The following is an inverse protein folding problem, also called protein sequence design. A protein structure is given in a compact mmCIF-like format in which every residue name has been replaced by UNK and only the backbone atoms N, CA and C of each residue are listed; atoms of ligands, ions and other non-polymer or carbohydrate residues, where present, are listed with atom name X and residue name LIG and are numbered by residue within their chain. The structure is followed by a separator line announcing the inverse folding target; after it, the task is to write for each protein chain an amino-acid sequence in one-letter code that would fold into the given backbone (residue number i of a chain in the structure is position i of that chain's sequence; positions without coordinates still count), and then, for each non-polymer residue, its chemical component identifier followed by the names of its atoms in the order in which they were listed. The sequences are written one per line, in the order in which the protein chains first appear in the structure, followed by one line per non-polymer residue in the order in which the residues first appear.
data_IF_238595230522
#
_entry.id   IF_238595230522
#
_cell.length_a   1.000
_cell.length_b   1.000
_cell.length_c   1.000
_cell.angle_alpha   90.00
_cell.angle_beta   90.00
_cell.angle_gamma   90.00
#
_symmetry.space_group_name_H-M   'P 1'
#
loop_
_entity.id
_entity.type
_entity.pdbx_description
1 polymer ?
#
# COMPACT_ATOMS: atom_id res chain seq x y z
N UNK A 1 38.96 18.38 -2.42
CA UNK A 1 37.96 18.86 -1.82
C UNK A 1 37.17 17.20 -1.29
N UNK A 2 36.86 17.09 -0.90
CA UNK A 2 36.05 15.33 -0.78
C UNK A 2 34.63 15.16 -1.81
N UNK A 3 34.71 14.20 -2.32
CA UNK A 3 33.55 14.12 -2.90
C UNK A 3 32.24 14.14 -2.40
N UNK A 4 31.10 13.94 -2.80
CA UNK A 4 29.93 13.86 -2.02
C UNK A 4 29.35 12.56 -2.15
N UNK A 5 28.59 12.00 -0.57
CA UNK A 5 28.40 10.66 -0.89
C UNK A 5 26.76 10.53 -1.52
N UNK A 6 27.08 9.51 -2.67
CA UNK A 6 25.62 9.55 -3.33
C UNK A 6 24.08 9.35 -2.64
N UNK A 7 24.43 8.34 -1.71
CA UNK A 7 23.17 8.01 -0.88
C UNK A 7 23.40 8.41 0.68
N UNK A 8 22.18 9.23 1.14
CA UNK A 8 22.54 9.43 2.88
C UNK A 8 21.61 7.93 3.11
N UNK A 9 21.97 8.07 4.72
CA UNK A 9 22.13 6.92 5.55
C UNK A 9 20.96 5.92 5.30
N UNK A 10 19.57 6.78 5.75
CA UNK A 10 18.27 6.47 5.35
C UNK A 10 18.22 5.82 3.98
N UNK A 11 18.54 6.54 2.75
CA UNK A 11 18.53 5.57 1.66
C UNK A 11 19.74 4.36 1.30
N UNK A 12 20.83 4.91 1.88
CA UNK A 12 21.67 3.08 2.07
C UNK A 12 20.90 1.84 2.58
N UNK A 13 20.39 2.45 3.57
CA UNK A 13 19.24 1.15 4.78
C UNK A 13 18.41 0.33 3.14
N UNK A 14 17.31 1.45 2.64
CA UNK A 14 16.48 1.23 1.51
C UNK A 14 16.98 0.19 0.49
N UNK A 15 18.14 0.79 -0.27
CA UNK A 15 18.81 0.22 -1.11
C UNK A 15 19.58 -1.14 -0.66
N UNK A 16 20.34 -1.04 0.56
CA UNK A 16 20.39 -2.99 1.01
C UNK A 16 19.41 -3.58 0.99
N UNK A 17 18.32 -3.36 1.42
CA UNK A 17 17.09 -4.00 1.56
C UNK A 17 16.15 -4.36 -0.02
N UNK A 18 16.57 -3.38 -1.38
CA UNK A 18 16.23 -2.94 -2.29
C UNK A 18 17.00 -4.76 -3.19
N UNK A 19 17.85 -4.38 -3.06
CA UNK A 19 19.11 -5.57 -3.58
C UNK A 19 19.13 -6.82 -3.26
N UNK A 20 18.59 -7.10 -1.65
CA UNK A 20 18.13 -8.53 -1.11
C UNK A 20 17.29 -8.96 -1.76
N UNK A 21 16.17 -8.28 -2.18
CA UNK A 21 14.91 -8.68 -3.02
C UNK A 21 15.46 -8.36 -4.41
N UNK A 22 15.94 -7.71 -5.12
CA UNK A 22 16.40 -8.12 -6.55
C UNK A 22 17.31 -9.58 -6.89
N UNK A 23 18.19 -9.90 -5.93
CA UNK A 23 18.61 -11.03 -6.22
C UNK A 23 17.92 -12.26 -6.23
N UNK A 24 17.15 -12.33 -5.34
CA UNK A 24 15.95 -13.33 -5.63
C UNK A 24 14.93 -13.51 -6.63
N UNK A 25 14.71 -12.22 -7.25
CA UNK A 25 14.10 -11.96 -8.37
C UNK A 25 14.65 -12.06 -10.00
N UNK A 26 15.72 -12.27 -9.89
CA UNK A 26 16.62 -12.01 -11.28
C UNK A 26 16.39 -10.58 -11.59
N UNK A 27 16.34 -9.31 -10.89
CA UNK A 27 16.43 -8.50 -10.93
C UNK A 27 17.69 -7.42 -10.19
N UNK A 28 17.84 -6.44 -10.57
CA UNK A 28 19.13 -4.99 -10.38
C UNK A 28 18.07 -3.83 -10.22
N UNK A 29 18.89 -3.16 -9.01
CA UNK A 29 18.10 -2.32 -8.75
C UNK A 29 19.24 -1.26 -8.69
N UNK A 30 19.34 -0.25 -9.13
CA UNK A 30 20.34 1.28 -9.66
C UNK A 30 19.35 2.37 -8.64
N UNK A 31 20.41 3.50 -7.22
CA UNK A 31 20.52 4.62 -7.29
C UNK A 31 20.42 5.62 -8.21
N UNK A 32 19.38 6.85 -7.72
CA UNK A 32 20.04 8.08 -8.71
C UNK A 32 19.87 7.88 -10.23
N UNK A 33 19.18 7.11 -10.94
CA UNK A 33 18.56 6.94 -12.08
C UNK A 33 18.32 8.07 -12.89
N UNK A 34 18.62 8.86 -13.37
CA UNK A 34 17.94 9.99 -14.31
C UNK A 34 16.43 10.13 -14.80
N UNK A 35 15.94 10.50 -14.65
CA UNK A 35 14.64 10.97 -15.73
C UNK A 35 14.43 10.54 -16.88
N UNK A 36 15.61 11.60 -17.30
CA UNK A 36 15.94 11.14 -18.81
C UNK A 36 16.48 10.14 -19.59
N UNK A 37 17.04 9.07 -18.30
CA UNK A 37 17.88 7.82 -18.94
C UNK A 37 16.95 6.75 -18.96
N UNK A 38 15.74 6.70 -18.55
CA UNK A 38 14.39 5.66 -18.02
C UNK A 38 13.61 6.00 -19.02
N UNK A 39 13.09 7.26 -19.42
CA UNK A 39 11.93 7.45 -20.00
C UNK A 39 12.28 7.97 -21.33
N UNK A 40 11.51 7.38 -22.99
CA UNK A 40 11.86 7.92 -23.90
C UNK A 40 11.65 9.72 -23.89
N UNK A 41 12.22 10.41 -23.51
CA UNK A 41 11.77 12.25 -23.59
C UNK A 41 11.88 12.60 -25.06
N UNK A 42 12.59 11.99 -25.79
CA UNK A 42 12.91 12.50 -27.01
C UNK A 42 12.08 12.59 -28.27
N UNK A 43 11.15 13.08 -28.87
CA UNK A 43 10.55 13.24 -30.01
C UNK A 43 8.96 12.79 -29.11
N UNK A 44 8.72 12.75 -27.79
CA UNK A 44 7.78 12.32 -27.35
C UNK A 44 6.37 13.03 -27.04
N UNK A 45 6.82 14.31 -27.23
CA UNK A 45 5.49 15.18 -27.17
C UNK A 45 5.27 15.68 -26.12
N UNK A 46 6.39 16.01 -25.19
CA UNK A 46 5.96 16.68 -23.74
C UNK A 46 6.50 17.80 -23.95
N UNK A 47 6.24 18.88 -23.00
CA UNK A 47 6.55 20.02 -22.76
C UNK A 47 7.73 20.21 -22.64
N UNK A 48 8.77 21.68 -23.05
CA UNK A 48 9.99 22.04 -22.55
C UNK A 48 10.36 22.08 -21.27
N UNK A 49 9.39 22.30 -20.80
CA UNK A 49 9.61 22.23 -18.94
C UNK A 49 9.42 21.03 -18.33
N UNK A 50 9.04 20.06 -18.65
CA UNK A 50 9.14 18.60 -18.31
C UNK A 50 10.30 17.70 -18.86
N UNK A 51 10.43 18.14 -20.74
CA UNK A 51 11.58 17.98 -21.31
C UNK A 51 13.24 18.23 -20.29
N UNK A 52 13.14 19.29 -19.83
CA UNK A 52 14.55 20.25 -19.15
C UNK A 52 14.14 19.51 -17.82
N UNK A 53 12.75 19.15 -16.88
CA UNK A 53 12.65 18.36 -16.01
C UNK A 53 13.43 17.19 -15.65
N UNK A 54 12.98 16.36 -16.99
CA UNK A 54 13.70 15.02 -17.25
C UNK A 54 15.32 14.83 -17.31
N UNK A 55 16.19 15.75 -17.88
CA UNK A 55 17.24 16.06 -17.50
C UNK A 55 17.77 16.20 -16.24
N UNK A 56 17.23 16.63 -15.59
CA UNK A 56 17.69 17.28 -14.06
C UNK A 56 17.18 16.54 -12.88
N UNK A 57 16.47 15.56 -12.83
CA UNK A 57 15.92 15.05 -12.18
C UNK A 57 15.97 13.79 -12.19
N UNK A 58 16.23 12.97 -11.08
CA UNK A 58 16.68 11.41 -10.97
C UNK A 58 15.60 10.71 -10.38
N UNK A 59 15.37 9.46 -10.18
CA UNK A 59 14.53 8.37 -9.56
C UNK A 59 15.30 8.28 -8.55
N UNK A 60 14.85 7.68 -7.12
CA UNK A 60 15.62 7.41 -6.04
C UNK A 60 16.20 6.12 -6.28
N UNK A 61 15.21 5.39 -6.92
CA UNK A 61 15.95 3.56 -6.95
C UNK A 61 14.88 3.50 -8.37
N UNK A 62 15.57 2.51 -9.49
CA UNK A 62 14.93 2.22 -10.39
C UNK A 62 15.16 0.70 -10.38
N UNK A 63 14.33 -0.11 -10.70
CA UNK A 63 14.22 -1.55 -10.98
C UNK A 63 14.51 -1.81 -11.87
N UNK A 64 15.04 -2.72 -12.39
CA UNK A 64 15.98 -3.13 -13.80
C UNK A 64 15.63 -5.13 -13.67
N UNK A 65 15.11 -5.24 -14.81
CA UNK A 65 15.38 -6.89 -15.33
C UNK A 65 16.51 -7.60 -15.25
N UNK A 66 17.19 -8.68 -15.85
CA UNK A 66 18.72 -9.39 -16.10
C UNK A 66 18.89 -8.21 -16.92
N UNK A 67 17.69 -7.98 -17.92
CA UNK A 67 18.90 -6.97 -19.36
C UNK A 67 19.20 -5.69 -18.94
N UNK A 68 18.87 -5.55 -18.06
CA UNK A 68 19.08 -3.92 -17.15
C UNK A 68 17.70 -2.68 -18.26
N UNK A 69 16.68 -3.70 -18.39
CA UNK A 69 15.57 -2.70 -18.90
C UNK A 69 14.76 -2.36 -17.69
N UNK A 70 14.56 -1.34 -17.30
CA UNK A 70 13.84 -0.66 -16.11
C UNK A 70 12.24 -0.92 -16.31
N UNK A 71 11.96 -1.54 -15.19
CA UNK A 71 10.43 -2.24 -14.75
C UNK A 71 9.98 -0.93 -14.18
N UNK A 72 10.22 -0.59 -12.83
CA UNK A 72 9.55 0.77 -12.14
C UNK A 72 10.13 1.54 -11.58
N UNK A 73 10.06 2.76 -11.16
CA UNK A 73 10.87 3.00 -9.91
C UNK A 73 10.10 3.50 -8.54
N UNK A 74 11.44 3.60 -7.54
CA UNK A 74 10.81 3.63 -5.66
C UNK A 74 11.42 4.95 -5.92
N UNK A 75 10.47 5.89 -5.18
CA UNK A 75 10.36 7.41 -4.58
C UNK A 75 10.06 7.26 -2.98
N UNK A 76 11.37 8.31 -2.55
CA UNK A 76 11.19 8.12 -0.99
C UNK A 76 10.74 9.58 -0.41
N UNK A 77 9.50 9.65 -0.26
CA UNK A 77 8.72 10.88 0.21
C UNK A 77 9.58 11.23 1.94
N UNK A 78 10.41 11.95 1.88
CA UNK A 78 11.28 12.57 3.61
C UNK A 78 9.87 13.24 3.74
N UNK A 79 10.48 13.91 5.14
CA UNK A 79 9.93 14.87 6.01
C UNK A 79 10.23 16.32 5.42
N UNK A 80 8.76 16.76 4.88
CA UNK A 80 8.26 18.01 4.66
C UNK A 80 9.48 19.74 4.86
N UNK A 81 10.50 19.48 4.44
CA UNK A 81 11.21 20.69 4.57
C UNK A 81 10.84 21.75 3.60
N UNK A 82 10.41 21.34 2.54
CA UNK A 82 9.64 22.01 1.39
C UNK A 82 8.86 21.74 0.91
N UNK A 83 7.62 21.38 1.21
CA UNK A 83 6.53 20.80 0.80
C UNK A 83 5.72 21.08 -0.50
N UNK A 84 5.65 22.17 -0.80
CA UNK A 84 5.38 22.91 -2.06
C UNK A 84 5.94 23.05 -3.39
N UNK A 85 6.92 22.88 -3.03
CA UNK A 85 8.33 22.85 -4.72
C UNK A 85 8.43 21.32 -4.48
N UNK A 86 8.56 20.37 -3.48
CA UNK A 86 8.68 19.04 -3.77
C UNK A 86 7.49 18.19 -4.66
N UNK A 87 6.49 19.11 -3.72
CA UNK A 87 4.82 18.49 -4.58
C UNK A 87 5.05 18.95 -5.94
N UNK A 88 5.73 20.29 -6.06
CA UNK A 88 5.28 20.23 -7.86
C UNK A 88 6.04 19.76 -8.78
N UNK A 89 7.18 18.88 -7.95
CA UNK A 89 8.10 18.11 -8.51
C UNK A 89 7.64 17.02 -9.00
N UNK A 90 6.96 16.20 -7.44
CA UNK A 90 6.43 15.26 -7.60
C UNK A 90 5.48 14.99 -9.04
N UNK A 91 4.37 15.74 -8.71
CA UNK A 91 3.21 16.27 -9.64
C UNK A 91 4.43 15.92 -10.97
N UNK A 92 4.81 16.80 -11.30
CA UNK A 92 5.52 16.72 -12.77
C UNK A 92 6.11 15.36 -13.04
N UNK A 93 7.03 14.79 -11.84
CA UNK A 93 7.60 13.43 -12.25
C UNK A 93 6.29 12.45 -12.45
N UNK A 94 5.15 12.26 -11.62
CA UNK A 94 4.14 11.50 -12.14
C UNK A 94 3.50 11.62 -13.25
N UNK A 95 3.62 12.76 -13.52
CA UNK A 95 2.71 13.35 -14.96
C UNK A 95 3.46 12.27 -16.38
N UNK A 96 4.59 12.75 -16.04
CA UNK A 96 5.89 12.34 -16.98
C UNK A 96 5.86 10.91 -16.58
N UNK A 97 5.87 9.54 -15.50
CA UNK A 97 5.60 8.13 -15.30
C UNK A 97 4.09 8.05 -16.41
N UNK A 98 3.70 8.79 -16.08
CA UNK A 98 2.41 8.04 -16.34
C UNK A 98 1.81 8.64 -18.06
N UNK A 99 2.77 9.53 -18.46
CA UNK A 99 2.32 9.84 -20.25
C UNK A 99 3.49 8.76 -20.57
N UNK A 100 4.66 8.29 -20.26
CA UNK A 100 5.07 7.28 -20.66
C UNK A 100 4.82 5.84 -20.03
N UNK A 101 3.57 5.44 -19.02
CA UNK A 101 3.51 4.04 -18.71
C UNK A 101 4.04 3.86 -17.76
N UNK A 102 5.26 4.50 -17.44
CA UNK A 102 6.36 4.00 -16.40
C UNK A 102 5.95 3.88 -15.02
N UNK A 103 5.88 2.69 -14.32
CA UNK A 103 5.16 2.52 -12.80
C UNK A 103 6.15 3.04 -12.14
N UNK A 104 5.81 3.95 -10.65
CA UNK A 104 6.22 4.59 -9.95
C UNK A 104 5.92 4.31 -8.43
N UNK A 105 6.17 3.58 -7.52
CA UNK A 105 5.91 3.78 -6.02
C UNK A 105 6.37 4.51 -5.20
N UNK A 106 5.69 5.38 -4.20
CA UNK A 106 6.12 6.29 -3.90
C UNK A 106 5.77 5.59 -2.19
N UNK A 107 7.19 5.44 -1.51
CA UNK A 107 6.57 5.47 -0.16
C UNK A 107 7.62 6.25 1.18
N UNK A 108 7.13 6.23 2.04
CA UNK A 108 7.50 6.68 3.39
C UNK A 108 8.00 5.94 4.36
N UNK A 109 8.86 6.50 5.54
CA UNK A 109 9.37 5.38 6.74
C UNK A 109 8.51 4.16 6.74
N UNK A 110 7.28 4.87 6.98
CA UNK A 110 5.95 3.11 7.67
C UNK A 110 6.34 2.55 6.66
N UNK A 111 6.14 2.25 5.14
CA UNK A 111 6.64 1.56 4.55
C UNK A 111 7.58 0.48 4.94
N UNK A 112 8.57 0.44 5.69
CA UNK A 112 9.39 0.06 5.98
C UNK A 112 9.37 -0.20 7.58
N UNK A 113 9.59 0.53 8.15
CA UNK A 113 9.84 0.52 9.70
C UNK A 113 8.19 -0.40 10.21
N UNK A 114 7.34 -0.09 9.76
CA UNK A 114 6.16 -1.44 10.40
C UNK A 114 6.07 -3.15 9.54
N UNK A 115 5.99 -3.79 10.08
CA UNK A 115 6.18 -4.76 9.51
C UNK A 115 4.73 -5.23 9.96
N UNK A 116 3.87 -6.26 9.29
CA UNK A 116 3.02 -6.93 9.40
C UNK A 116 3.20 -8.52 8.88
N UNK A 117 2.92 -9.08 9.63
CA UNK A 117 3.14 -10.70 10.18
C UNK A 117 5.36 -10.92 9.30
N UNK A 118 6.13 -9.57 9.88
CA UNK A 118 7.24 -9.85 9.63
C UNK A 118 7.43 -9.05 8.56
N UNK A 119 6.61 -9.07 7.23
CA UNK A 119 6.60 -8.03 6.48
C UNK A 119 6.28 -6.90 6.24
N UNK A 120 7.19 -5.97 5.87
CA UNK A 120 6.80 -4.30 5.50
C UNK A 120 6.19 -4.09 4.14
N UNK A 121 5.58 -2.95 3.74
CA UNK A 121 4.94 -2.79 3.05
C UNK A 121 6.12 -2.65 1.60
N UNK A 122 6.51 -2.33 1.23
CA UNK A 122 7.58 -1.97 0.48
C UNK A 122 7.46 -3.03 0.04
N UNK A 123 8.52 -4.28 1.02
CA UNK A 123 8.63 -5.77 0.51
C UNK A 123 7.40 -6.45 0.10
N UNK A 124 6.20 -6.02 0.67
CA UNK A 124 4.71 -6.77 0.01
C UNK A 124 4.53 -5.68 -1.55
N UNK A 125 4.87 -4.62 -1.61
CA UNK A 125 4.26 -4.50 -3.31
C UNK A 125 5.43 -4.68 -3.66
N UNK A 126 6.90 -4.51 -3.42
CA UNK A 126 7.70 -5.43 -5.02
C UNK A 126 7.23 -7.07 -5.11
N UNK A 127 7.71 -8.10 -3.88
CA UNK A 127 7.06 -9.34 -3.96
C UNK A 127 5.66 -9.55 -4.90
N UNK A 128 4.46 -8.80 -4.28
CA UNK A 128 3.58 -8.72 -5.68
C UNK A 128 3.51 -8.44 -7.06
N UNK A 129 4.03 -7.76 -7.14
CA UNK A 129 4.96 -7.26 -8.58
C UNK A 129 4.96 -7.64 -9.69
N UNK A 130 6.11 -9.32 -8.69
CA UNK A 130 6.48 -10.05 -9.55
C UNK A 130 5.72 -11.29 -9.30
N UNK A 131 4.74 -11.34 -8.42
CA UNK A 131 4.23 -12.53 -9.02
C UNK A 131 2.79 -12.18 -9.90
N UNK A 132 2.82 -10.69 -10.07
CA UNK A 132 1.64 -10.63 -10.58
C UNK A 132 2.51 -10.67 -11.98
N UNK A 133 3.65 -10.21 -12.39
CA UNK A 133 4.10 -10.68 -13.57
C UNK A 133 4.44 -12.05 -13.99
N UNK A 134 4.78 -13.12 -12.79
CA UNK A 134 4.88 -14.61 -13.49
C UNK A 134 3.30 -14.92 -13.59
N UNK A 135 2.41 -14.45 -13.07
CA UNK A 135 0.85 -14.68 -13.51
C UNK A 135 0.81 -14.69 -14.78
N UNK A 136 0.86 -13.15 -15.11
CA UNK A 136 0.40 -12.71 -16.52
C UNK A 136 1.18 -13.48 -17.79
N UNK A 137 2.72 -13.85 -17.75
CA UNK A 137 3.39 -14.84 -18.33
C UNK A 137 2.90 -15.93 -18.34
N UNK A 138 2.61 -16.75 -17.37
CA UNK A 138 1.71 -18.09 -17.14
C UNK A 138 0.58 -18.36 -18.03
N UNK A 139 -0.21 -16.84 -17.90
CA UNK A 139 -1.15 -16.28 -18.61
C UNK A 139 -1.27 -16.88 -20.36
N UNK A 140 0.11 -16.05 -20.11
CA UNK A 140 0.83 -15.67 -22.40
C UNK A 140 0.69 -17.25 -22.32
N UNK A 141 1.43 -18.21 -21.57
CA UNK A 141 1.89 -19.39 -21.82
C UNK A 141 0.87 -20.33 -22.06
N UNK A 142 -0.43 -19.77 -21.42
CA UNK A 142 -1.58 -20.77 -21.51
C UNK A 142 -1.55 -22.22 -19.93
N UNK A 143 -0.57 -21.43 -19.34
CA UNK A 143 -1.16 -22.36 -17.60
C UNK A 143 -1.58 -21.66 -16.90
N UNK A 144 -2.02 -21.10 -16.75
CA UNK A 144 -3.53 -20.01 -16.34
C UNK A 144 -4.55 -19.69 -17.68
N UNK A 145 -6.00 -20.15 -17.08
CA UNK A 145 -6.56 -19.16 -18.33
C UNK A 145 -7.05 -17.23 -17.88
N UNK A 146 -6.71 -17.14 -19.17
CA UNK A 146 -6.83 -15.20 -19.30
C UNK A 146 -8.14 -14.63 -18.97
N UNK A 147 -9.16 -15.70 -18.33
CA UNK A 147 -10.24 -15.20 -17.50
C UNK A 147 -10.04 -15.28 -15.87
N UNK A 148 -8.96 -15.70 -15.12
CA UNK A 148 -8.88 -15.81 -14.12
C UNK A 148 -8.07 -14.38 -14.08
N UNK A 149 -8.51 -13.77 -12.69
CA UNK A 149 -7.85 -12.22 -12.19
C UNK A 149 -6.73 -12.81 -11.14
N UNK A 150 -5.74 -11.98 -11.34
CA UNK A 150 -4.45 -11.70 -10.54
C UNK A 150 -4.86 -11.62 -9.14
N UNK A 151 -5.17 -12.70 -8.29
CA UNK A 151 -5.56 -11.95 -6.87
C UNK A 151 -4.41 -12.41 -5.83
N UNK A 152 -3.70 -11.63 -5.05
CA UNK A 152 -2.55 -11.86 -4.37
C UNK A 152 -3.14 -12.51 -3.08
N UNK A 153 -3.91 -12.17 -2.45
CA UNK A 153 -5.51 -13.15 -1.68
C UNK A 153 -4.90 -14.94 -2.02
N UNK A 154 -4.69 -15.37 -2.76
CA UNK A 154 -4.53 -16.47 -3.73
C UNK A 154 -3.32 -17.41 -3.69
N UNK A 155 -2.02 -16.16 -3.16
CA UNK A 155 -0.88 -16.58 -3.41
C UNK A 155 -0.12 -17.05 -2.38
N UNK A 156 0.48 -18.20 -2.09
CA UNK A 156 1.29 -19.11 -0.87
C UNK A 156 2.71 -19.23 -1.52
N UNK A 157 3.74 -18.08 -1.14
CA UNK A 157 5.00 -19.08 -1.16
C UNK A 157 5.84 -19.32 0.03
N UNK A 158 7.12 -19.77 -0.23
CA UNK A 158 8.15 -20.71 0.88
C UNK A 158 8.76 -18.64 1.12
N UNK A 159 8.82 -18.29 2.07
CA UNK A 159 9.29 -17.37 2.70
C UNK A 159 10.13 -17.57 4.08
N UNK A 160 11.83 -17.96 4.30
CA UNK A 160 12.13 -18.36 5.22
C UNK A 160 12.18 -19.75 5.48
N UNK A 161 11.81 -20.47 4.97
CA UNK A 161 11.45 -21.92 5.02
C UNK A 161 10.26 -22.50 5.68
N UNK A 162 9.40 -21.20 5.42
CA UNK A 162 7.47 -21.39 5.92
C UNK A 162 7.18 -21.36 4.34
N UNK A 163 5.83 -21.64 4.66
CA UNK A 163 4.30 -21.33 3.39
C UNK A 163 4.23 -19.63 4.19
N UNK A 164 4.55 -18.61 3.64
CA UNK A 164 3.51 -17.23 3.41
C UNK A 164 2.28 -16.91 2.40
N UNK A 165 1.28 -16.99 2.97
CA UNK A 165 0.27 -16.04 2.79
C UNK A 165 0.03 -14.60 2.68
N UNK A 166 -0.03 -13.98 0.66
CA UNK A 166 -0.02 -12.83 0.23
C UNK A 166 -1.23 -12.24 1.13
N UNK A 167 -1.88 -13.02 1.27
CA UNK A 167 -3.45 -12.98 2.40
C UNK A 167 -2.55 -11.98 3.30
N UNK A 168 -2.64 -10.96 3.50
CA UNK A 168 -1.64 -10.09 4.27
C UNK A 168 -2.40 -10.21 6.00
N UNK A 169 -4.01 -9.58 5.97
CA UNK A 169 -4.58 -10.20 7.43
C UNK A 169 -4.93 -11.19 7.33
N UNK A 170 -5.08 -12.10 6.77
CA UNK A 170 -5.51 -13.58 7.10
C UNK A 170 -5.84 -13.64 8.69
N UNK A 171 -4.42 -14.27 9.10
CA UNK A 171 -3.81 -14.60 10.67
C UNK A 171 -5.32 -13.66 11.44
N UNK A 172 -5.14 -12.16 11.48
CA UNK A 172 -5.67 -11.52 11.89
C UNK A 172 -7.11 -11.48 11.76
N UNK A 173 -7.82 -11.67 10.42
CA UNK A 173 -8.98 -12.14 10.54
C UNK A 173 -9.60 -13.76 11.22
N UNK A 174 -8.71 -14.61 11.17
CA UNK A 174 -8.66 -15.75 12.23
C UNK A 174 -8.69 -15.06 13.47
N UNK A 175 -7.60 -14.57 14.32
CA UNK A 175 -7.80 -14.15 15.78
C UNK A 175 -9.10 -13.62 15.76
N UNK A 176 -9.58 -12.52 14.50
CA UNK A 176 -11.05 -11.86 14.87
C UNK A 176 -12.22 -12.90 15.12
N UNK A 177 -12.51 -13.99 14.31
CA UNK A 177 -13.24 -15.09 14.24
C UNK A 177 -13.33 -15.53 15.31
N UNK A 178 -12.17 -16.01 16.49
CA UNK A 178 -12.00 -16.57 17.29
C UNK A 178 -12.46 -15.83 18.44
N UNK A 179 -12.26 -14.77 18.67
CA UNK A 179 -12.38 -13.74 19.80
C UNK A 179 -14.22 -13.72 19.62
N UNK A 180 -14.64 -13.22 18.46
CA UNK A 180 -16.35 -13.57 17.79
C UNK A 180 -16.85 -15.18 18.85
N UNK A 181 -15.95 -16.23 18.30
CA UNK A 181 -16.69 -17.73 18.88
C UNK A 181 -16.74 -17.66 20.16
N UNK A 182 -15.40 -17.03 21.17
CA UNK A 182 -15.56 -17.10 22.25
C UNK A 182 -16.50 -15.89 23.30
N UNK A 183 -17.21 -15.28 22.47
CA UNK A 183 -18.13 -14.05 22.97
C UNK A 183 -17.68 -12.97 23.42
N UNK A 184 -16.61 -12.95 23.46
CA UNK A 184 -15.15 -11.87 23.88
C UNK A 184 -15.98 -10.04 22.87
N UNK A 185 -16.33 -10.16 21.63
CA UNK A 185 -17.12 -9.49 20.64
C UNK A 185 -18.05 -9.82 20.09
N UNK A 186 -18.90 -9.10 19.30
CA UNK A 186 -20.30 -9.41 18.57
C UNK A 186 -20.28 -9.78 17.01
N UNK A 187 -19.14 -8.56 16.71
CA UNK A 187 -19.18 -8.91 15.22
C UNK A 187 -17.86 -9.88 14.67
N UNK A 188 -18.01 -10.65 13.72
CA UNK A 188 -16.74 -11.78 13.23
C UNK A 188 -15.70 -10.92 12.69
N UNK A 189 -15.96 -9.52 12.15
CA UNK A 189 -15.13 -9.36 11.32
C UNK A 189 -14.95 -7.51 11.32
N UNK A 190 -13.84 -7.43 10.74
CA UNK A 190 -14.09 -6.01 10.67
C UNK A 190 -14.71 -5.28 9.11
N UNK A 191 -15.58 -4.20 9.41
CA UNK A 191 -16.58 -3.96 8.72
C UNK A 191 -15.57 -2.28 8.27
N UNK A 192 -15.03 -1.86 6.53
CA UNK A 192 -14.64 -1.00 6.33
C UNK A 192 -15.06 -0.10 5.72
N UNK A 193 -14.85 1.57 5.44
CA UNK A 193 -14.89 1.91 4.31
C UNK A 193 -13.50 2.71 3.85
N UNK A 194 -13.92 2.77 2.36
CA UNK A 194 -12.40 3.25 1.60
C UNK A 194 -13.18 4.10 1.11
N UNK A 195 -12.03 5.22 0.53
CA UNK A 195 -12.48 6.57 -0.07
C UNK A 195 -11.15 7.39 -0.56
N UNK A 196 -11.48 7.70 -1.67
CA UNK A 196 -10.07 9.28 -1.85
C UNK A 196 -10.76 10.43 -1.86
N UNK A 197 -9.47 11.17 -0.65
CA UNK A 197 -9.90 12.41 -0.64
C UNK A 197 -9.68 13.23 -2.11
N UNK A 198 -9.61 14.73 -1.80
CA UNK A 198 -9.41 15.65 -2.76
C UNK A 198 -8.40 15.75 -3.31
N UNK A 199 -7.26 15.15 -2.82
CA UNK A 199 -5.76 14.92 -3.51
C UNK A 199 -5.67 13.77 -4.14
N UNK A 200 -6.38 12.96 -3.96
CA UNK A 200 -6.44 11.63 -5.00
C UNK A 200 -6.20 10.78 -3.74
N UNK A 201 -5.55 10.76 -2.46
CA UNK A 201 -5.11 9.82 -1.82
C UNK A 201 -6.35 9.08 -1.04
N UNK A 202 -6.15 7.54 -0.94
CA UNK A 202 -6.71 6.68 0.01
C UNK A 202 -6.78 7.46 1.66
N UNK A 203 -8.43 6.70 1.65
CA UNK A 203 -8.48 7.31 2.88
C UNK A 203 -8.91 5.86 3.98
N UNK A 204 -9.05 5.25 5.07
CA UNK A 204 -9.87 4.06 5.69
C UNK A 204 -10.02 4.37 6.84
N UNK A 205 -11.50 4.05 6.50
CA UNK A 205 -12.17 3.43 8.26
C UNK A 205 -12.89 2.17 8.70
N UNK A 206 -12.04 1.83 9.56
CA UNK A 206 -12.84 0.33 10.33
C UNK A 206 -13.00 0.37 10.96
N UNK A 207 -14.20 -0.39 11.58
CA UNK A 207 -14.90 -0.30 13.03
C UNK A 207 -15.55 -1.97 13.00
N UNK A 208 -15.42 -2.58 13.88
CA UNK A 208 -16.07 -3.58 14.74
C UNK A 208 -16.68 -3.24 16.52
N UNK A 209 -17.91 -4.21 16.29
CA UNK A 209 -18.46 -4.09 17.50
C UNK A 209 -18.33 -5.20 18.76
N UNK A 210 -17.95 -4.69 20.08
CA UNK A 210 -17.74 -5.47 20.78
C UNK A 210 -19.47 -5.97 21.82
N UNK A 211 -19.77 -4.96 22.17
CA UNK A 211 -21.28 -5.48 22.14
C UNK A 211 -22.25 -4.77 21.31
N UNK A 212 -23.79 -4.69 21.28
CA UNK A 212 -24.55 -4.43 20.33
C UNK A 212 -24.51 -2.61 20.70
N UNK A 213 -23.67 -2.03 21.96
CA UNK A 213 -23.85 -0.42 21.72
C UNK A 213 -22.97 0.22 22.19
N UNK A 214 -21.70 -0.70 21.46
CA UNK A 214 -19.94 -0.39 22.17
C UNK A 214 -19.18 -1.11 21.46
N UNK A 215 -17.89 -0.93 20.29
CA UNK A 215 -17.10 -0.78 19.48
C UNK A 215 -15.85 -0.05 19.51
N UNK A 216 -15.19 -0.49 18.76
CA UNK A 216 -14.04 0.51 18.15
C UNK A 216 -14.22 1.06 16.90
N UNK A 217 -13.22 1.91 16.42
CA UNK A 217 -12.93 2.22 14.98
C UNK A 217 -11.65 2.85 14.97
N UNK A 218 -11.13 2.61 13.97
CA UNK A 218 -9.37 2.72 13.47
C UNK A 218 -9.43 3.57 11.97
N UNK A 219 -8.47 4.09 11.57
CA UNK A 219 -8.30 4.94 10.82
C UNK A 219 -7.26 4.91 10.04
N UNK A 220 -6.78 4.25 8.97
CA UNK A 220 -5.43 4.75 8.45
C UNK A 220 -5.57 5.40 6.50
N UNK A 221 -4.60 5.26 6.07
CA UNK A 221 -4.08 6.71 4.66
C UNK A 221 -3.40 5.88 3.90
N UNK A 222 -3.36 6.30 2.37
CA UNK A 222 -2.29 5.61 1.83
C UNK A 222 -2.17 6.50 0.86
N UNK A 223 -1.23 7.39 0.62
CA UNK A 223 -1.22 7.79 -1.56
C UNK A 223 -1.45 7.33 -2.02
N UNK A 224 -2.15 7.66 -3.56
CA UNK A 224 -2.26 7.30 -4.52
C UNK A 224 -1.00 6.81 -5.29
N UNK A 225 -1.13 5.35 -5.71
CA UNK A 225 0.03 5.04 -6.44
C UNK A 225 0.08 5.00 -7.87
N UNK A 226 1.05 5.56 -8.71
CA UNK A 226 1.61 5.30 -9.78
C UNK A 226 1.79 3.63 -10.39
N UNK A 227 1.44 2.89 -9.33
CA UNK A 227 2.36 1.15 -9.43
C UNK A 227 1.10 0.24 -9.67
N UNK A 228 1.10 -0.51 -10.65
CA UNK A 228 0.38 -1.65 -10.76
C UNK A 228 -0.51 -2.72 -9.35
N UNK A 229 -1.12 -1.67 -8.69
CA UNK A 229 -1.31 -2.79 -7.33
C UNK A 229 -2.89 -1.73 -7.15
N UNK A 230 -3.85 -2.64 -6.29
CA UNK A 230 -5.73 -2.25 -6.35
C UNK A 230 -4.90 -1.61 -5.23
N UNK A 231 -4.46 -0.12 -4.89
CA UNK A 231 -4.64 0.41 -3.85
C UNK A 231 -5.47 0.21 -2.63
N UNK A 232 -6.54 0.23 -2.74
CA UNK A 232 -8.30 -0.18 -1.97
C UNK A 232 -7.88 -1.40 -1.66
N UNK A 233 -7.59 -2.04 -2.00
CA UNK A 233 -7.78 -4.05 -2.01
C UNK A 233 -6.78 -3.82 -0.35
N UNK A 234 -5.40 -3.59 -0.46
CA UNK A 234 -4.19 -3.47 0.31
C UNK A 234 -4.89 -2.27 1.29
N UNK A 235 -5.14 -1.41 1.17
CA UNK A 235 -5.54 -0.58 1.93
C UNK A 235 -6.86 -1.12 3.17
N UNK A 236 -7.50 -2.20 2.56
CA UNK A 236 -8.53 -2.95 3.16
C UNK A 236 -7.88 -3.68 3.92
N UNK A 237 -6.69 -4.23 3.40
CA UNK A 237 -6.09 -5.25 4.58
C UNK A 237 -5.46 -4.34 5.18
N UNK A 238 -5.03 -3.64 5.10
CA UNK A 238 -4.01 -2.43 6.37
C UNK A 238 -5.31 -2.00 7.17
N UNK A 239 -6.51 -1.85 7.02
CA UNK A 239 -7.14 -0.88 8.01
C UNK A 239 -7.81 -2.47 8.72
N UNK A 240 -7.75 -3.65 8.75
CA UNK A 240 -8.03 -5.11 9.55
C UNK A 240 -6.90 -4.74 10.57
N UNK A 241 -5.85 -4.50 10.52
CA UNK A 241 -4.45 -4.66 11.50
C UNK A 241 -4.92 -3.50 12.29
N UNK A 242 -5.26 -2.22 12.20
CA UNK A 242 -5.15 -0.95 12.75
C UNK A 242 -6.52 -1.10 13.23
N UNK A 243 -7.62 -1.89 13.23
CA UNK A 243 -8.87 -1.92 13.82
C UNK A 243 -8.50 -3.25 14.83
N UNK A 244 -7.73 -4.21 14.85
CA UNK A 244 -7.45 -5.28 15.53
C UNK A 244 -6.42 -4.65 16.30
N UNK A 245 -5.76 -3.46 16.63
CA UNK A 245 -4.81 -3.84 17.39
C UNK A 245 -5.33 -2.42 18.44
N UNK A 246 -6.38 -1.34 17.78
CA UNK A 246 -7.36 -0.89 18.68
C UNK A 246 -8.27 -1.48 19.68
N UNK A 247 -8.69 -3.27 19.04
CA UNK A 247 -9.45 -3.87 19.71
C UNK A 247 -8.95 -4.64 20.60
N UNK A 248 -7.63 -5.02 20.80
CA UNK A 248 -6.51 -5.68 21.78
C UNK A 248 -6.65 -4.00 22.96
N UNK A 249 -6.86 -2.95 22.28
CA UNK A 249 -6.39 -1.90 23.25
C UNK A 249 -7.27 -1.79 24.20
N UNK A 250 -8.80 -1.99 23.90
CA UNK A 250 -9.91 -2.07 24.58
C UNK A 250 -9.69 -3.07 25.24
N UNK A 251 -9.86 -4.59 24.88
CA UNK A 251 -9.88 -5.78 25.44
C UNK A 251 -9.18 -5.82 26.74
N UNK A 252 -7.86 -4.79 26.38
CA UNK A 252 -6.32 -5.34 27.75
C UNK A 252 -7.25 -4.04 28.31
N UNK A 253 -8.22 -3.24 28.60
CA UNK A 253 -8.50 -1.97 29.17
C UNK A 253 -7.72 -1.02 29.38
N UNK A 254 -6.43 -1.29 28.04
CA UNK A 254 -5.92 0.21 27.76
C UNK A 254 -7.02 1.19 28.04
N UNK A 255 -7.84 0.74 26.64
CA UNK A 255 -8.56 2.23 26.01
C UNK A 255 -9.73 1.80 26.52
N UNK A 256 -11.15 2.98 26.65
CA UNK A 256 -12.17 2.64 26.41
C UNK A 256 -13.02 2.59 25.25
N UNK A 257 -14.28 1.52 25.24
CA UNK A 257 -14.52 1.23 24.06
C UNK A 257 -15.33 2.36 23.17
N UNK A 258 -15.74 2.79 21.82
CA UNK A 258 -16.78 4.21 21.91
C UNK A 258 -18.23 3.79 21.80
N UNK A 259 -18.56 4.27 22.00
CA UNK A 259 -20.42 4.02 21.78
C UNK A 259 -20.76 3.96 20.70
N UNK A 260 -22.11 3.00 20.64
CA UNK A 260 -22.02 2.69 19.55
C UNK A 260 -22.75 4.39 18.27
N UNK A 261 -23.13 5.22 18.90
CA UNK A 261 -23.70 6.55 18.14
C UNK A 261 -22.16 7.34 18.18
N UNK A 262 -21.12 7.33 18.83
CA UNK A 262 -19.99 7.69 18.12
C UNK A 262 -19.49 6.99 17.08
N UNK A 263 -19.27 6.01 17.25
CA UNK A 263 -18.94 5.21 15.99
C UNK A 263 -20.28 5.57 14.86
N UNK A 264 -21.73 5.32 14.60
CA UNK A 264 -22.19 6.00 13.53
C UNK A 264 -22.05 7.42 13.41
N UNK A 265 -21.87 8.11 14.05
CA UNK A 265 -21.61 9.78 13.77
C UNK A 265 -20.29 9.52 13.04
N UNK A 266 -19.36 8.83 13.57
CA UNK A 266 -17.76 8.59 12.81
C UNK A 266 -18.27 7.96 11.12
N UNK A 267 -19.00 7.18 11.14
CA UNK A 267 -18.88 6.45 9.75
C UNK A 267 -19.68 7.85 8.92
N UNK A 268 -21.10 8.79 9.32
CA UNK A 268 -21.19 9.51 8.59
C UNK A 268 -20.48 10.94 8.57
N UNK A 269 -19.55 11.32 9.07
CA UNK A 269 -18.37 12.06 9.11
C UNK A 269 -17.44 11.46 8.06
N UNK A 270 -16.77 10.38 7.98
CA UNK A 270 -16.12 9.89 7.17
C UNK A 270 -16.81 9.61 5.61
N UNK A 271 -17.92 9.90 5.47
CA UNK A 271 -19.02 10.16 4.02
C UNK A 271 -18.63 11.18 3.73
N UNK A 272 -19.42 12.05 4.75
CA UNK A 272 -19.46 13.37 4.12
C UNK A 272 -17.82 14.04 3.67
N UNK A 273 -17.08 13.92 4.14
CA UNK A 273 -15.61 14.39 4.25
C UNK A 273 -15.44 14.00 2.98
N UNK A 274 -15.33 12.10 2.50
CA UNK A 274 -14.33 12.17 1.58
C UNK A 274 -15.15 11.18 0.26
N UNK A 275 -16.31 11.01 0.70
CA UNK A 275 -17.71 10.42 -0.86
C UNK A 275 -16.73 8.81 -0.49
N UNK A 276 -18.03 7.45 -0.74
CA UNK A 276 -17.67 6.35 -1.02
C UNK A 276 -16.79 5.92 -2.00
N UNK A 277 -16.15 5.40 -2.07
CA UNK A 277 -15.25 4.67 -3.55
C UNK A 277 -15.77 2.73 -3.51
N UNK A 278 -15.45 2.44 -2.14
CA UNK A 278 -15.39 0.68 -2.01
C UNK A 278 -16.42 0.38 -0.60
N UNK A 279 -17.33 -0.03 -0.65
CA UNK A 279 -18.08 -0.93 0.72
C UNK A 279 -17.44 -2.34 0.41
N UNK A 280 -17.08 -2.82 1.10
CA UNK A 280 -16.88 -3.88 1.74
C UNK A 280 -17.61 -4.43 2.83
N UNK A 281 -19.05 -4.73 2.57
CA UNK A 281 -20.14 -5.43 3.31
C UNK A 281 -20.24 -4.64 4.60
N UNK A 282 -21.64 -3.56 4.50
CA UNK A 282 -21.95 -3.16 5.83
C UNK A 282 -22.54 -4.89 6.40
N UNK A 283 -21.74 -5.51 7.33
CA UNK A 283 -22.27 -6.64 8.06
C UNK A 283 -22.87 -5.25 9.00
N UNK A 284 -24.67 -5.15 8.45
CA UNK A 284 -25.33 -5.04 9.61
C UNK A 284 -25.49 -6.50 10.05
N UNK A 285 -24.68 -6.77 10.96
CA UNK A 285 -25.28 -7.91 11.93
C UNK A 285 -26.38 -7.25 12.34
N UNK A 286 -27.51 -8.08 11.47
CA UNK A 286 -29.27 -8.06 12.14
C UNK A 286 -29.66 -8.49 13.32
N UNK A 287 -28.64 -8.80 14.75
CA UNK A 287 -29.25 -8.42 15.74
C UNK A 287 -29.64 -7.66 16.25
N UNK A 288 -30.93 -7.23 16.23
CA UNK A 288 -31.81 -6.59 16.57
C UNK A 288 -31.26 -5.41 17.40
N UNK A 289 -30.78 -4.34 16.29
CA UNK A 289 -30.68 -3.10 16.94
C UNK A 289 -32.33 -2.18 17.44
N UNK A 290 -33.08 -2.63 17.74
CA UNK A 290 -34.85 -2.72 18.48
C UNK A 290 -34.24 -1.98 19.62
N UNK A 291 -34.15 -0.51 19.79
CA UNK A 291 -34.42 0.47 21.06
C UNK A 291 -34.14 1.46 20.84
#
# INVERSE_FOLDING_TARGET
MPFKRLLNYSEEKTHQKLREMCEQNGASVFPKVRVADILPIEKSGISDQEFRFALQSHFDFTFCDENHTPLFAIEFDGALHEEKVQRARDIQKGRLCKHFGFPILRINSSYIEREFRGMDLLTYFIEVWFHAQAFYEAQEQGLIPLDEDFDPASIVTPRQGKLFPYWLSLEVKIKIEELHSKGMIIDYRVSHIIAKDTQGDYRAMGYIFITSNTGICAFTAMHSQDFPIIESDVLGELIVFETYEALLDVLSGRHKPWSGTEIDAKIKEFHKRYGALQFCSISCSSHGRTG
#
